data_IF_419711384987
#
_entry.id   IF_419711384987
#
_cell.length_a   1.000
_cell.length_b   1.000
_cell.length_c   1.000
_cell.angle_alpha   90.00
_cell.angle_beta   90.00
_cell.angle_gamma   90.00
#
_symmetry.space_group_name_H-M   'P 1'
#
loop_
_entity.id
_entity.type
_entity.pdbx_description
1 polymer ?
#
# COMPACT_ATOMS: atom_id res chain seq x y z
N UNK A 1 5.86 2.62 10.86
CA UNK A 1 6.45 2.05 9.63
C UNK A 1 5.65 1.24 8.87
N UNK A 2 5.88 1.48 7.79
CA UNK A 2 5.12 1.15 6.93
C UNK A 2 6.06 -0.60 6.13
N UNK A 3 4.98 -1.38 6.65
CA UNK A 3 5.46 -2.85 6.24
C UNK A 3 5.74 -3.45 5.02
N UNK A 4 5.90 -2.52 3.68
CA UNK A 4 5.69 -2.82 2.28
C UNK A 4 7.29 -3.45 2.02
N UNK A 5 7.31 -4.37 1.18
CA UNK A 5 8.70 -4.93 1.22
C UNK A 5 10.10 -4.08 1.01
N UNK A 6 9.79 -3.28 -0.21
CA UNK A 6 10.69 -2.56 -0.70
C UNK A 6 10.87 -1.00 0.40
N UNK A 7 10.03 -0.87 1.41
CA UNK A 7 10.87 -0.14 2.32
C UNK A 7 12.10 -0.56 2.88
N UNK A 8 11.83 -1.94 3.45
CA UNK A 8 11.88 -2.77 4.63
C UNK A 8 13.17 -2.87 4.17
N UNK A 9 13.38 -3.11 2.33
CA UNK A 9 14.54 -3.50 1.78
C UNK A 9 15.63 -2.83 1.48
N UNK A 10 14.86 -1.17 1.89
CA UNK A 10 15.75 0.04 1.20
C UNK A 10 16.01 0.47 -0.26
N UNK A 11 14.32 -0.79 -0.90
CA UNK A 11 14.64 -0.32 -2.35
C UNK A 11 13.44 1.01 -2.75
N UNK A 12 12.78 1.37 -1.93
CA UNK A 12 12.30 2.71 -1.43
C UNK A 12 12.60 3.57 -0.33
N UNK A 13 12.62 4.87 -0.31
CA UNK A 13 13.14 5.73 0.43
C UNK A 13 12.13 6.82 0.45
N UNK A 14 11.65 7.44 1.93
CA UNK A 14 11.01 8.54 2.45
C UNK A 14 11.34 9.57 2.13
N UNK A 15 11.32 10.41 1.01
CA UNK A 15 11.85 11.77 0.53
C UNK A 15 11.42 12.94 1.27
N UNK A 16 10.20 13.09 1.77
CA UNK A 16 9.21 13.79 2.04
C UNK A 16 7.55 13.30 2.70
N UNK A 17 7.86 14.44 4.13
CA UNK A 17 6.01 13.67 4.56
C UNK A 17 6.73 13.04 5.71
N UNK A 18 5.37 11.97 5.84
CA UNK A 18 5.33 10.54 7.13
C UNK A 18 5.27 9.47 5.88
N UNK A 19 5.14 8.22 7.04
CA UNK A 19 4.80 6.78 6.25
C UNK A 19 3.46 7.10 6.75
N UNK A 20 2.67 5.91 6.23
CA UNK A 20 1.12 5.79 6.24
C UNK A 20 1.20 4.98 7.70
N UNK A 21 0.12 4.98 8.76
CA UNK A 21 0.17 4.28 9.72
C UNK A 21 -1.57 3.58 9.73
N UNK A 22 -1.51 2.90 10.22
CA UNK A 22 -2.95 2.08 10.74
C UNK A 22 -4.28 3.35 10.91
N UNK A 23 -3.83 4.56 11.76
CA UNK A 23 -4.64 6.03 12.46
C UNK A 23 -5.04 6.70 10.73
N UNK A 24 -4.30 6.61 9.33
CA UNK A 24 -4.41 7.20 8.64
C UNK A 24 -5.38 6.51 7.40
N UNK A 25 -6.29 8.13 7.54
CA UNK A 25 -7.79 7.90 6.53
C UNK A 25 -7.62 8.17 4.81
N UNK A 26 -7.94 7.53 4.31
CA UNK A 26 -7.44 7.89 2.99
C UNK A 26 -6.36 9.11 2.50
N UNK A 27 -5.02 8.36 3.00
CA UNK A 27 -4.04 8.94 2.97
C UNK A 27 -2.80 8.27 1.76
N UNK A 28 -2.03 8.65 1.26
CA UNK A 28 -1.31 8.23 -0.03
C UNK A 28 0.49 8.71 0.25
N UNK A 29 1.07 7.62 -0.37
CA UNK A 29 2.14 7.98 -0.63
C UNK A 29 2.30 7.64 -2.49
N UNK A 30 2.93 8.55 -2.91
CA UNK A 30 3.54 8.89 -4.36
C UNK A 30 4.67 9.11 -4.81
N UNK A 31 5.00 8.50 -5.59
CA UNK A 31 6.46 8.77 -5.93
C UNK A 31 7.02 10.02 -6.47
N UNK A 32 8.53 10.28 -6.20
CA UNK A 32 8.91 11.25 -6.50
C UNK A 32 8.37 11.79 -7.94
N UNK A 33 9.16 11.10 -9.23
CA UNK A 33 9.06 11.39 -10.23
C UNK A 33 7.66 11.66 -10.42
N UNK A 34 6.85 11.11 -9.96
CA UNK A 34 4.78 11.30 -10.46
C UNK A 34 5.02 12.51 -9.71
N UNK A 35 5.39 13.15 -8.51
CA UNK A 35 4.97 14.11 -7.95
C UNK A 35 5.98 15.62 -8.71
N UNK A 36 6.81 15.78 -8.89
CA UNK A 36 7.59 16.63 -9.66
C UNK A 36 6.92 17.06 -11.38
N UNK A 37 6.61 15.68 -11.62
CA UNK A 37 6.20 16.34 -12.79
C UNK A 37 4.25 16.89 -12.74
N UNK A 38 3.73 16.53 -11.83
CA UNK A 38 2.49 17.12 -11.16
C UNK A 38 2.50 17.85 -10.26
N UNK A 39 3.74 18.68 -10.13
CA UNK A 39 3.67 19.93 -9.05
C UNK A 39 3.06 19.36 -7.74
N UNK A 40 3.09 18.06 -7.15
CA UNK A 40 2.20 17.42 -6.15
C UNK A 40 3.23 17.81 -4.82
N UNK A 41 2.50 18.10 -3.91
CA UNK A 41 3.36 18.13 -2.44
C UNK A 41 2.24 17.09 -1.53
N UNK A 42 3.03 17.17 -0.32
CA UNK A 42 2.23 16.62 1.02
C UNK A 42 1.28 17.47 1.40
N UNK A 43 -0.04 17.56 1.57
CA UNK A 43 -1.53 17.69 1.96
C UNK A 43 -1.67 17.69 0.54
N UNK A 44 -1.88 17.72 -0.80
CA UNK A 44 -2.12 18.29 -1.70
C UNK A 44 -3.07 16.64 -1.58
N UNK A 45 -4.55 16.69 -2.50
CA UNK A 45 -5.72 15.71 -2.35
C UNK A 45 -5.31 14.96 -4.20
N UNK A 46 -5.15 14.16 -4.09
CA UNK A 46 -5.78 13.26 -5.37
C UNK A 46 -6.98 12.68 -5.46
N UNK A 47 -7.58 12.91 -6.26
CA UNK A 47 -8.95 11.57 -7.06
C UNK A 47 -8.40 10.38 -7.61
N UNK A 48 -8.70 9.06 -7.21
CA UNK A 48 -8.40 7.92 -7.65
C UNK A 48 -9.75 7.57 -8.29
N UNK A 49 -10.03 7.23 -9.34
CA UNK A 49 -10.81 6.51 -9.59
C UNK A 49 -10.25 5.13 -10.76
N UNK A 50 -11.23 3.91 -10.72
CA UNK A 50 -10.77 3.12 -10.55
C UNK A 50 -12.22 1.94 -10.85
N UNK A 51 -12.66 1.71 -12.02
CA UNK A 51 -13.91 0.81 -12.45
C UNK A 51 -15.23 1.62 -12.04
N UNK A 52 -15.30 2.90 -11.63
CA UNK A 52 -16.70 3.33 -11.84
C UNK A 52 -16.54 4.40 -10.55
N UNK A 53 -15.10 3.75 -9.19
CA UNK A 53 -15.23 4.24 -8.14
C UNK A 53 -14.08 5.24 -7.89
N UNK A 54 -14.49 6.17 -7.20
CA UNK A 54 -13.85 7.16 -6.70
C UNK A 54 -13.46 7.16 -5.26
N UNK A 55 -12.13 7.99 -5.09
CA UNK A 55 -11.50 8.37 -3.57
C UNK A 55 -10.97 9.02 -3.86
N UNK A 56 -11.02 10.28 -3.02
CA UNK A 56 -10.12 11.49 -2.61
C UNK A 56 -8.67 10.57 -1.71
N UNK A 57 -7.89 10.85 -1.82
CA UNK A 57 -7.03 10.64 -0.82
C UNK A 57 -5.84 12.10 -0.41
N UNK A 58 -5.55 12.06 0.52
CA UNK A 58 -4.48 13.50 0.71
C UNK A 58 -2.75 12.66 0.68
N UNK A 59 -2.14 13.20 -0.13
CA UNK A 59 -0.64 12.72 -0.41
C UNK A 59 0.05 13.01 1.09
N UNK A 60 0.70 12.08 2.22
CA UNK A 60 0.86 12.38 3.25
C UNK A 60 2.59 12.33 2.96
N UNK A 61 2.97 11.49 1.78
CA UNK A 61 4.56 11.74 1.75
C UNK A 61 4.90 11.13 0.61
N UNK A 62 6.58 11.80 -0.35
CA UNK A 62 6.64 11.19 -1.34
C UNK A 62 8.01 10.64 -1.16
N UNK A 63 8.24 9.35 -1.87
CA UNK A 63 8.85 8.48 -1.71
C UNK A 63 9.10 8.13 -3.04
N UNK A 64 11.18 8.18 -2.90
CA UNK A 64 12.17 7.73 -4.27
C UNK A 64 11.94 6.25 -4.37
N UNK A 65 12.64 5.42 -5.35
CA UNK A 65 13.41 4.27 -5.36
C UNK A 65 13.04 3.70 -6.66
N UNK A 66 13.25 2.34 -7.04
CA UNK A 66 13.11 1.51 -8.03
C UNK A 66 12.84 0.20 -7.17
N UNK A 67 11.70 -0.67 -8.30
CA UNK A 67 11.39 -2.15 -7.64
C UNK A 67 12.58 -2.92 -7.63
N UNK A 68 12.79 -3.54 -6.79
CA UNK A 68 13.66 -4.71 -6.53
C UNK A 68 13.88 -5.25 -8.03
N UNK A 69 13.24 -6.11 -8.47
CA UNK A 69 13.12 -6.31 -10.02
C UNK A 69 12.75 -5.03 -11.47
N UNK A 70 13.58 -4.94 -12.47
CA UNK A 70 13.64 -4.05 -13.38
C UNK A 70 11.97 -4.52 -13.81
N UNK A 71 11.10 -3.63 -14.15
CA UNK A 71 10.45 -3.71 -14.61
C UNK A 71 10.12 -3.83 -16.18
N UNK A 72 9.65 -5.02 -16.60
CA UNK A 72 8.93 -5.33 -17.98
C UNK A 72 8.01 -4.20 -18.79
N UNK A 73 7.62 -3.97 -18.30
CA UNK A 73 6.25 -2.74 -18.76
C UNK A 73 6.88 -1.18 -17.99
N UNK A 74 6.29 -0.16 -18.63
CA UNK A 74 6.24 1.01 -18.27
C UNK A 74 5.26 1.59 -17.10
N UNK A 75 3.71 0.35 -17.26
CA UNK A 75 2.84 0.30 -16.46
C UNK A 75 3.32 0.07 -15.52
N UNK A 76 4.22 -0.98 -14.76
CA UNK A 76 4.81 -1.47 -14.30
C UNK A 76 6.00 -0.64 -12.83
N UNK A 77 6.09 0.51 -13.50
CA UNK A 77 7.65 1.09 -13.10
C UNK A 77 7.27 1.56 -11.77
N UNK A 78 8.07 1.39 -10.91
CA UNK A 78 7.47 2.21 -9.13
C UNK A 78 7.21 3.75 -9.26
N UNK A 79 7.30 4.21 -10.59
CA UNK A 79 7.00 6.10 -11.02
C UNK A 79 5.26 5.61 -10.95
N UNK A 80 4.86 5.16 -11.64
CA UNK A 80 3.59 4.95 -11.78
C UNK A 80 2.90 4.45 -10.37
N UNK A 81 3.62 3.77 -9.66
CA UNK A 81 2.68 3.55 -8.09
C UNK A 81 2.08 4.31 -7.25
N UNK A 82 1.11 3.78 -6.53
CA UNK A 82 0.33 4.41 -5.39
C UNK A 82 -0.39 3.79 -3.87
N UNK A 83 0.90 4.21 -3.51
CA UNK A 83 0.61 3.22 -2.25
C UNK A 83 -0.44 3.83 -0.96
N UNK A 84 -1.55 3.45 -0.76
CA UNK A 84 -2.59 3.78 0.38
C UNK A 84 -2.83 3.00 1.16
N UNK A 85 -4.15 3.43 2.19
CA UNK A 85 -4.34 2.76 3.17
C UNK A 85 -5.43 2.08 3.04
N UNK A 86 -5.36 0.53 3.65
CA UNK A 86 -6.48 -0.38 3.17
C UNK A 86 -7.62 -0.28 3.05
N UNK A 87 -8.24 0.52 3.82
CA UNK A 87 -9.64 1.00 3.26
C UNK A 87 -9.76 1.93 2.06
N UNK A 88 -9.16 3.06 2.17
CA UNK A 88 -9.21 3.65 0.86
C UNK A 88 -8.93 2.55 -0.35
N UNK A 89 -8.02 1.39 -0.50
CA UNK A 89 -7.43 0.51 -1.57
C UNK A 89 -9.08 -0.88 -1.70
N UNK A 90 -9.58 -0.77 -0.59
CA UNK A 90 -11.13 -1.47 -0.72
C UNK A 90 -11.88 -1.08 -1.22
N UNK A 91 -12.65 0.40 -0.91
CA UNK A 91 -13.41 1.50 -1.63
C UNK A 91 -13.03 1.41 -3.13
N UNK A 92 -11.79 1.07 -3.66
CA UNK A 92 -11.54 1.50 -5.01
C UNK A 92 -11.58 0.44 -6.01
N UNK A 93 -11.06 -1.44 -4.68
CA UNK A 93 -11.14 -2.52 -5.65
C UNK A 93 -12.73 -2.82 -5.67
N UNK A 94 -13.68 -2.59 -4.80
CA UNK A 94 -15.18 -2.84 -4.39
C UNK A 94 -14.97 -4.00 -3.96
N UNK A 95 -13.93 -4.66 -3.41
CA UNK A 95 -13.79 -5.84 -2.80
C UNK A 95 -12.97 -5.77 -1.24
N UNK A 96 -13.53 -6.53 -0.36
CA UNK A 96 -12.61 -6.93 1.06
C UNK A 96 -11.73 -7.73 0.73
N UNK A 97 -11.26 -8.73 -0.55
CA UNK A 97 -10.48 -9.60 -0.39
C UNK A 97 -9.39 -8.92 -0.40
N UNK A 98 -8.01 -9.45 -0.07
CA UNK A 98 -7.02 -9.27 0.13
C UNK A 98 -6.06 -10.18 -0.78
N UNK A 99 -5.36 -9.46 -1.70
CA UNK A 99 -4.42 -9.90 -2.15
C UNK A 99 -2.81 -10.69 -1.70
N UNK A 100 -2.58 -9.91 -0.70
CA UNK A 100 -1.08 -10.40 -0.46
C UNK A 100 -1.34 -9.56 1.26
N UNK A 101 -0.92 -10.38 2.40
CA UNK A 101 -0.54 -9.93 3.41
C UNK A 101 0.99 -10.30 3.62
N UNK A 102 2.00 -9.51 4.17
CA UNK A 102 2.75 -9.46 5.00
C UNK A 102 3.20 -9.38 6.78
N UNK A 103 3.84 -10.14 7.21
CA UNK A 103 4.03 -10.18 8.12
C UNK A 103 5.33 -10.56 8.80
N UNK A 104 5.73 -9.99 9.86
CA UNK A 104 7.33 -10.30 11.13
C UNK A 104 6.58 -10.41 12.28
N UNK A 105 8.24 -11.97 12.26
CA UNK A 105 8.29 -12.44 13.08
C UNK A 105 9.81 -12.01 13.96
N UNK A 106 9.43 -11.65 14.90
CA UNK A 106 11.08 -11.12 15.57
C UNK A 106 11.56 -12.37 16.31
N UNK A 107 10.67 -13.21 16.26
CA UNK A 107 11.46 -14.61 16.58
C UNK A 107 11.04 -16.04 15.73
N UNK A 108 12.08 -16.73 14.94
CA UNK A 108 11.71 -18.10 14.17
C UNK A 108 11.06 -18.76 14.58
N UNK A 109 10.96 -18.74 15.91
CA UNK A 109 9.34 -19.89 16.60
C UNK A 109 8.10 -19.75 16.67
N UNK A 110 8.02 -18.25 16.16
CA UNK A 110 6.88 -17.62 16.45
C UNK A 110 6.13 -18.10 14.72
N UNK A 111 7.41 -18.15 13.52
CA UNK A 111 6.83 -18.00 12.45
C UNK A 111 5.14 -19.37 12.40
N UNK A 112 5.79 -20.62 12.87
CA UNK A 112 4.08 -21.56 13.14
C UNK A 112 2.91 -21.02 13.52
N UNK A 113 2.61 -20.65 14.59
CA UNK A 113 1.39 -19.88 15.11
C UNK A 113 1.45 -18.40 14.36
N UNK A 114 2.27 -17.81 13.35
CA UNK A 114 2.00 -16.73 13.04
C UNK A 114 0.77 -16.92 11.56
N UNK A 115 1.40 -17.87 11.08
CA UNK A 115 1.06 -18.68 9.52
C UNK A 115 -0.38 -19.09 10.21
N UNK A 116 -0.52 -20.28 11.21
CA UNK A 116 -1.81 -20.71 11.76
C UNK A 116 -2.76 -19.45 12.01
N UNK A 117 -2.43 -18.54 12.74
CA UNK A 117 -3.59 -17.23 12.95
C UNK A 117 -3.83 -16.39 11.42
N UNK A 118 -2.95 -16.20 10.70
CA UNK A 118 -3.00 -15.48 8.80
C UNK A 118 -4.24 -16.33 8.51
N UNK A 119 -3.67 -17.68 8.30
CA UNK A 119 -4.97 -18.81 7.65
C UNK A 119 -6.22 -18.36 8.31
N UNK A 120 -6.04 -18.91 9.56
CA UNK A 120 -7.82 -18.49 10.86
C UNK A 120 -8.14 -17.03 9.92
N UNK A 121 -7.50 -16.21 10.43
CA UNK A 121 -8.38 -14.48 10.15
C UNK A 121 -8.63 -14.43 8.08
N UNK A 122 -7.94 -15.14 7.79
CA UNK A 122 -8.21 -15.07 6.11
C UNK A 122 -9.57 -15.97 5.77
N UNK A 123 -9.42 -17.32 6.71
CA UNK A 123 -10.72 -18.17 6.12
C UNK A 123 -12.43 -17.64 7.15
N UNK A 124 -11.87 -16.83 7.95
CA UNK A 124 -13.11 -16.18 8.75
C UNK A 124 -13.58 -14.91 8.13
N UNK A 125 -13.02 -14.28 7.41
CA UNK A 125 -13.15 -13.37 6.22
C UNK A 125 -13.83 -13.30 5.57
N UNK A 126 -13.62 -14.73 4.99
CA UNK A 126 -14.39 -15.26 3.20
C UNK A 126 -15.33 -15.85 3.62
N UNK A 127 -15.60 -16.66 4.99
CA UNK A 127 -16.75 -17.07 6.11
C UNK A 127 -17.79 -16.09 5.84
N UNK A 128 -17.57 -15.00 6.26
CA UNK A 128 -19.08 -14.28 6.67
C UNK A 128 -19.28 -13.09 5.11
N UNK A 129 -18.81 -13.23 4.25
CA UNK A 129 -19.24 -13.03 2.72
C UNK A 129 -20.39 -13.74 2.30
N UNK A 130 -21.04 -15.10 3.07
CA UNK A 130 -21.25 -15.74 2.62
C UNK A 130 -22.99 -16.69 2.68
N UNK A 131 -23.21 -15.66 3.87
CA UNK A 131 -24.48 -15.61 4.17
C UNK A 131 -25.54 -13.93 4.15
#
# INVERSE_FOLDING_TARGET
MILLGEFTGRFYQLEQGKHLTERDQNAALIHKTFAEKNNIKPGDKLDITKDGRRVTVTVVGIFSGKGEKPAVLQSDMAENHLITNLAAARRLIGSQQLTRATYFAENPHQLKSLTDRAKIAYQTSIGKDSA
#
